data_IF_562550353646
#
_entry.id   IF_562550353646
#
_cell.length_a   1.000
_cell.length_b   1.000
_cell.length_c   1.000
_cell.angle_alpha   90.00
_cell.angle_beta   90.00
_cell.angle_gamma   90.00
#
_symmetry.space_group_name_H-M   'P 1'
#
loop_
_entity.id
_entity.type
_entity.pdbx_description
1 polymer ?
#
# COMPACT_ATOMS: atom_id res chain seq x y z
N UNK A 1 -9.70 3.95 -6.05
CA UNK A 1 -9.74 2.50 -5.76
C UNK A 1 -10.08 2.08 -6.99
N UNK A 2 -11.69 2.09 -7.92
CA UNK A 2 -12.05 1.52 -8.72
C UNK A 2 -10.77 1.63 -10.15
N UNK A 3 -9.71 2.70 -10.24
CA UNK A 3 -9.11 2.67 -11.20
C UNK A 3 -7.55 1.32 -10.95
N UNK A 4 -7.43 1.42 -9.93
CA UNK A 4 -6.92 0.46 -9.13
C UNK A 4 -6.74 -1.11 -9.55
N UNK A 5 -8.59 -1.25 -8.89
CA UNK A 5 -9.34 -2.28 -9.24
C UNK A 5 -9.41 -2.91 -11.04
N UNK A 6 -9.35 -2.33 -11.79
CA UNK A 6 -9.30 -2.00 -13.30
C UNK A 6 -7.64 -2.24 -14.02
N UNK A 7 -6.71 -1.73 -14.04
CA UNK A 7 -5.91 -1.48 -14.26
C UNK A 7 -4.72 -1.99 -13.94
N UNK A 8 -3.78 -2.72 -14.47
CA UNK A 8 -2.71 -3.60 -14.36
C UNK A 8 -1.67 -2.58 -13.89
N UNK A 9 -1.00 -3.17 -13.16
CA UNK A 9 0.46 -2.25 -12.86
C UNK A 9 0.18 -1.04 -11.87
N UNK A 10 -0.63 -1.29 -10.75
CA UNK A 10 -1.05 -0.27 -9.65
C UNK A 10 -1.19 1.88 -10.32
N UNK A 11 -1.73 1.39 -11.62
CA UNK A 11 -1.42 2.35 -12.53
C UNK A 11 -2.56 3.58 -11.84
N UNK A 12 -3.60 3.37 -11.25
CA UNK A 12 -4.83 4.17 -11.07
C UNK A 12 -4.26 4.94 -9.41
N UNK A 13 -2.94 4.45 -8.67
CA UNK A 13 -2.04 5.84 -7.75
C UNK A 13 -2.29 7.13 -8.20
N UNK A 14 -1.20 6.90 -9.70
CA UNK A 14 -1.17 8.23 -11.22
C UNK A 14 -2.00 8.57 -11.48
N UNK A 15 -3.44 7.97 -11.71
CA UNK A 15 -4.74 8.35 -12.20
C UNK A 15 -5.26 8.91 -10.87
N UNK A 16 -5.06 8.68 -9.62
CA UNK A 16 -5.64 9.39 -8.56
C UNK A 16 -4.78 10.96 -8.07
N UNK A 17 -3.50 10.60 -8.27
CA UNK A 17 -3.08 11.94 -7.81
C UNK A 17 -2.87 12.80 -9.09
N UNK A 18 -3.31 12.47 -9.89
CA UNK A 18 -3.57 13.45 -11.09
C UNK A 18 -4.93 14.23 -10.90
N UNK A 19 -5.75 13.17 -11.02
CA UNK A 19 -7.42 13.61 -10.52
C UNK A 19 -7.59 14.81 -8.88
N UNK A 20 -6.73 14.31 -8.22
CA UNK A 20 -6.41 15.41 -7.38
C UNK A 20 -5.96 16.65 -7.67
N UNK A 21 -5.07 16.41 -8.62
CA UNK A 21 -4.43 17.86 -8.69
C UNK A 21 -5.14 18.54 -9.60
N UNK A 22 -5.87 18.28 -10.63
CA UNK A 22 -7.36 18.66 -10.78
C UNK A 22 -8.35 19.25 -10.03
N UNK A 23 -8.10 18.87 -8.98
CA UNK A 23 -9.41 19.52 -8.10
C UNK A 23 -8.70 20.57 -7.02
N UNK A 24 -7.46 20.16 -6.74
CA UNK A 24 -6.84 20.90 -5.85
C UNK A 24 -5.84 21.27 -6.23
N UNK A 25 -5.32 22.71 -5.82
CA UNK A 25 -4.61 23.41 -6.46
C UNK A 25 -3.07 22.78 -5.68
N UNK A 26 -2.68 21.76 -6.02
CA UNK A 26 -1.33 21.14 -5.76
C UNK A 26 -1.24 20.19 -7.32
N UNK A 27 0.25 20.57 -7.29
CA UNK A 27 1.15 19.42 -8.15
C UNK A 27 0.79 17.80 -7.78
N UNK A 28 0.49 17.18 -9.10
CA UNK A 28 0.54 16.05 -9.14
C UNK A 28 1.64 15.28 -8.89
N UNK A 29 3.30 15.62 -8.43
CA UNK A 29 3.83 14.55 -7.77
C UNK A 29 3.83 15.24 -6.20
N UNK A 30 3.14 16.10 -5.93
CA UNK A 30 3.12 16.73 -4.11
C UNK A 30 1.47 15.53 -3.97
N UNK A 31 0.23 15.67 -4.50
CA UNK A 31 -0.33 14.91 -4.77
C UNK A 31 -0.15 12.94 -4.68
N UNK A 32 1.26 12.69 -5.62
CA UNK A 32 1.94 11.33 -5.44
C UNK A 32 2.57 11.26 -3.82
N UNK A 33 3.19 12.00 -3.15
CA UNK A 33 3.73 12.28 -1.98
C UNK A 33 2.62 11.95 -0.90
N UNK A 34 1.68 12.17 -0.69
CA UNK A 34 0.81 11.75 0.02
C UNK A 34 0.38 10.58 0.35
N UNK A 35 -0.17 9.83 -1.02
CA UNK A 35 -0.42 8.65 -1.00
C UNK A 35 0.80 7.61 -0.87
N UNK A 36 2.41 8.32 -0.92
CA UNK A 36 3.36 7.68 -0.43
C UNK A 36 3.07 7.27 1.01
N UNK A 37 2.57 8.41 1.91
CA UNK A 37 2.67 8.14 2.99
C UNK A 37 1.40 7.30 3.85
N UNK A 38 -0.03 7.59 2.69
CA UNK A 38 -1.06 6.50 3.00
C UNK A 38 -0.65 5.18 3.34
N UNK A 39 0.22 5.02 2.16
CA UNK A 39 0.88 3.42 1.89
C UNK A 39 2.19 3.19 3.09
N UNK A 40 2.65 3.61 3.29
CA UNK A 40 3.46 3.67 4.07
C UNK A 40 2.65 3.11 5.89
N UNK A 41 1.62 4.31 6.17
CA UNK A 41 0.98 3.84 7.63
C UNK A 41 0.16 2.81 7.10
N UNK A 42 -0.65 2.25 5.76
CA UNK A 42 -0.78 0.91 5.89
C UNK A 42 -0.13 -0.27 5.96
N UNK A 43 1.01 0.39 5.73
CA UNK A 43 2.12 -1.44 5.80
C UNK A 43 1.78 -1.21 7.25
N UNK A 44 2.43 -0.58 8.21
CA UNK A 44 2.75 -0.27 9.21
C UNK A 44 1.45 -0.80 10.01
N UNK A 45 0.20 -0.22 9.69
CA UNK A 45 -1.08 -1.11 10.62
C UNK A 45 -1.25 -2.43 10.23
N UNK A 46 -0.69 -3.20 8.71
CA UNK A 46 -1.52 -4.50 8.83
C UNK A 46 0.08 -5.38 9.56
N UNK A 47 1.23 -4.51 9.43
CA UNK A 47 2.68 -5.26 10.58
C UNK A 47 1.65 -5.15 12.25
N UNK A 48 1.16 -4.13 12.41
CA UNK A 48 0.84 -4.06 13.86
C UNK A 48 -0.12 -5.14 14.31
N UNK A 49 -1.16 -5.21 12.87
CA UNK A 49 -2.08 -6.05 13.00
C UNK A 49 -1.50 -7.86 13.80
N UNK A 50 -0.31 -8.11 12.53
CA UNK A 50 -0.16 -9.18 12.50
C UNK A 50 0.95 -9.40 14.01
N UNK A 51 1.37 -8.26 14.63
CA UNK A 51 2.18 -8.49 16.00
C UNK A 51 1.40 -8.85 16.63
N UNK A 52 0.05 -7.74 16.76
CA UNK A 52 -1.11 -7.88 17.68
C UNK A 52 -1.69 -9.90 17.83
N UNK A 53 -1.62 -10.25 16.51
CA UNK A 53 -1.69 -11.33 16.63
C UNK A 53 -0.90 -12.54 16.74
N UNK A 54 0.23 -12.31 16.89
CA UNK A 54 1.07 -13.35 17.47
C UNK A 54 1.23 -12.35 19.09
N UNK A 55 1.32 -11.54 19.47
CA UNK A 55 0.91 -11.35 20.53
C UNK A 55 -0.34 -12.19 21.67
N UNK A 56 -1.51 -12.01 20.65
CA UNK A 56 -2.40 -13.03 21.53
C UNK A 56 -1.90 -14.41 21.51
N UNK A 57 -1.27 -14.99 21.59
CA UNK A 57 -0.87 -16.10 22.21
C UNK A 57 -0.98 -17.41 21.50
N UNK A 58 -1.48 -17.54 20.22
CA UNK A 58 -2.16 -18.46 19.16
C UNK A 58 -1.59 -19.28 18.88
N UNK A 59 -2.01 -20.97 19.98
CA UNK A 59 -1.15 -22.13 19.49
C UNK A 59 -0.94 -22.45 17.98
N UNK A 60 -2.01 -22.04 17.41
CA UNK A 60 -1.89 -22.03 16.05
C UNK A 60 -0.90 -21.05 15.15
N UNK A 61 -0.45 -19.76 15.59
CA UNK A 61 0.60 -18.81 14.61
C UNK A 61 1.56 -19.32 15.22
N UNK A 62 1.98 -19.72 16.61
CA UNK A 62 3.01 -20.91 17.70
C UNK A 62 3.63 -21.60 16.20
N UNK A 63 2.48 -22.58 15.88
CA UNK A 63 2.90 -23.93 15.47
C UNK A 63 3.20 -23.81 13.60
N UNK A 64 2.42 -22.74 13.42
CA UNK A 64 2.78 -22.21 12.00
C UNK A 64 4.33 -21.82 11.86
N UNK A 65 4.50 -20.42 12.60
CA UNK A 65 6.34 -19.78 12.85
C UNK A 65 6.58 -21.38 13.44
N UNK A 66 6.78 -22.24 13.88
CA UNK A 66 7.47 -23.26 14.66
C UNK A 66 7.71 -24.15 13.02
N UNK A 67 6.77 -24.55 12.33
CA UNK A 67 7.22 -25.59 11.46
C UNK A 67 7.77 -24.81 10.10
N UNK A 68 7.62 -23.49 9.79
CA UNK A 68 8.36 -22.71 8.72
C UNK A 68 9.61 -22.40 9.60
N UNK A 69 10.02 -22.26 10.86
CA UNK A 69 11.31 -21.50 11.00
C UNK A 69 12.23 -22.68 11.32
N UNK A 70 11.43 -24.15 11.65
CA UNK A 70 12.34 -25.34 11.71
C UNK A 70 13.20 -25.28 10.40
N UNK A 71 12.44 -25.00 9.17
CA UNK A 71 12.88 -25.05 7.56
C UNK A 71 14.08 -23.75 7.28
N UNK A 72 14.07 -22.94 8.03
CA UNK A 72 14.68 -22.08 7.60
C UNK A 72 16.46 -22.14 8.75
N UNK A 73 16.99 -21.76 7.94
CA UNK A 73 18.48 -21.45 8.64
C UNK A 73 18.37 -20.02 9.65
N UNK A 74 18.47 -20.33 10.65
CA UNK A 74 18.68 -19.84 12.08
C UNK A 74 17.34 -19.91 12.40
N UNK A 75 16.05 -20.26 12.43
CA UNK A 75 15.12 -20.53 13.30
C UNK A 75 14.16 -19.39 13.29
N UNK A 76 13.17 -19.45 14.44
CA UNK A 76 12.24 -18.25 14.24
C UNK A 76 13.49 -17.02 14.43
N UNK A 77 14.11 -16.60 15.10
CA UNK A 77 14.76 -15.27 15.16
C UNK A 77 14.71 -14.90 14.28
N UNK A 78 15.18 -15.47 12.50
CA UNK A 78 16.21 -15.33 11.32
C UNK A 78 14.60 -14.92 10.58
N UNK A 79 13.19 -15.77 11.48
CA UNK A 79 11.87 -15.37 10.57
C UNK A 79 11.38 -14.08 11.04
N UNK A 80 11.88 -13.88 12.53
CA UNK A 80 11.12 -12.41 13.05
C UNK A 80 12.09 -10.99 12.79
N UNK A 81 13.43 -11.40 12.32
CA UNK A 81 13.76 -10.30 11.92
C UNK A 81 13.58 -10.33 10.34
N UNK A 82 13.44 -11.10 9.87
CA UNK A 82 12.94 -10.89 8.17
C UNK A 82 11.54 -10.28 8.39
N UNK A 83 10.75 -10.70 9.41
CA UNK A 83 9.64 -9.76 9.08
C UNK A 83 9.75 -8.73 9.59
N UNK A 84 10.74 -7.94 10.34
CA UNK A 84 10.75 -7.09 10.90
C UNK A 84 11.50 -6.36 10.00
N UNK A 85 11.95 -6.69 9.02
CA UNK A 85 13.16 -5.77 8.28
C UNK A 85 12.25 -4.52 7.29
N UNK A 86 11.18 -5.31 6.42
CA UNK A 86 9.78 -4.45 5.93
C UNK A 86 9.36 -3.33 6.87
N UNK A 87 9.54 -3.71 8.07
CA UNK A 87 8.74 -2.63 9.26
C UNK A 87 9.64 -1.40 9.72
N UNK A 88 10.99 -1.79 9.98
CA UNK A 88 12.12 -0.98 9.98
C UNK A 88 12.70 -0.44 8.58
N UNK A 89 12.31 -1.03 7.74
CA UNK A 89 12.89 -0.24 6.67
C UNK A 89 11.83 1.15 5.94
N UNK A 90 10.48 0.51 6.38
CA UNK A 90 9.15 1.77 5.83
C UNK A 90 9.43 2.59 7.05
N UNK A 91 9.51 2.80 8.31
CA UNK A 91 9.51 3.71 9.48
C UNK A 91 11.07 4.17 9.24
N UNK A 92 12.20 3.50 8.78
CA UNK A 92 13.30 4.15 9.16
C UNK A 92 13.21 5.61 7.71
N UNK A 93 12.35 5.09 6.68
CA UNK A 93 12.28 6.02 4.97
C UNK A 93 11.37 6.99 6.03
N UNK A 94 9.94 7.06 6.46
CA UNK A 94 8.81 7.64 7.16
C UNK A 94 9.68 8.40 8.31
N UNK A 95 10.96 8.34 8.95
CA UNK A 95 11.58 8.83 9.82
C UNK A 95 12.42 9.68 9.39
N UNK A 96 13.32 9.39 8.42
CA UNK A 96 13.96 10.21 7.57
C UNK A 96 13.51 11.27 6.59
N UNK A 97 12.23 11.32 6.12
CA UNK A 97 11.43 12.05 5.13
C UNK A 97 10.66 12.80 6.51
N UNK A 98 10.55 12.15 7.79
CA UNK A 98 9.93 13.57 8.81
C UNK A 98 10.96 14.68 9.53
N UNK A 99 12.18 14.26 9.81
CA UNK A 99 12.83 14.47 10.54
C UNK A 99 13.64 14.95 9.48
N UNK A 100 14.27 14.47 8.38
CA UNK A 100 15.62 15.12 7.63
C UNK A 100 14.63 16.65 6.90
N UNK A 101 15.80 17.50 7.08
CA UNK A 101 15.20 19.04 6.03
C UNK A 101 15.17 18.41 4.65
N UNK A 102 14.49 19.11 3.74
CA UNK A 102 14.26 18.76 2.10
C UNK A 102 15.53 19.26 1.66
N UNK A 103 16.19 20.07 2.22
CA UNK A 103 17.66 20.20 1.78
C UNK A 103 18.33 19.30 1.40
N UNK A 104 18.72 18.37 2.73
CA UNK A 104 19.41 17.40 2.77
C UNK A 104 19.32 16.02 2.40
N UNK A 105 17.79 15.96 2.26
CA UNK A 105 17.34 14.83 1.29
C UNK A 105 17.90 14.40 -0.24
N UNK A 106 17.57 15.84 -0.73
CA UNK A 106 17.83 16.18 -1.71
C UNK A 106 19.21 16.30 -2.03
N UNK A 107 20.10 16.48 -1.11
CA UNK A 107 21.97 16.83 -1.15
C UNK A 107 22.47 15.42 -1.26
N UNK A 108 21.28 14.50 -0.06
CA UNK A 108 21.74 13.34 -0.63
C UNK A 108 21.51 12.21 -1.89
N UNK A 109 20.14 12.74 -2.32
CA UNK A 109 19.69 12.22 -3.77
C UNK A 109 20.94 12.61 -4.80
N UNK A 110 21.19 14.40 -4.99
CA UNK A 110 22.16 14.19 -5.55
C UNK A 110 23.61 13.89 -5.48
N UNK A 111 24.08 13.32 -4.68
CA UNK A 111 25.58 12.95 -4.14
C UNK A 111 24.99 11.48 -4.69
N UNK A 112 24.15 10.63 -4.67
CA UNK A 112 23.70 9.49 -4.83
C UNK A 112 23.82 9.31 -6.70
N UNK A 113 22.85 10.29 -7.33
CA UNK A 113 22.96 10.25 -8.15
C UNK A 113 24.43 10.32 -9.60
N UNK A 114 25.78 10.27 -9.11
CA UNK A 114 26.74 10.39 -9.41
C UNK A 114 27.17 9.90 -10.64
N UNK A 115 26.74 9.09 -10.99
CA UNK A 115 26.89 8.27 -12.16
C UNK A 115 25.87 8.94 -12.84
N UNK A 116 24.83 9.96 -12.87
CA UNK A 116 23.64 9.97 -13.97
C UNK A 116 23.94 11.35 -14.93
N UNK A 117 24.05 11.10 -15.98
CA UNK A 117 23.68 12.58 -16.78
C UNK A 117 23.13 13.73 -16.31
N UNK A 118 23.80 14.77 -16.72
CA UNK A 118 23.75 16.18 -16.04
C UNK A 118 22.00 16.81 -16.42
N UNK A 119 21.77 16.06 -17.60
CA UNK A 119 20.29 16.59 -17.83
C UNK A 119 19.07 15.89 -16.96
N UNK A 120 19.17 14.53 -17.05
CA UNK A 120 18.78 13.22 -16.59
C UNK A 120 18.69 14.00 -14.57
N UNK A 121 19.62 13.81 -14.22
CA UNK A 121 19.80 14.65 -12.64
C UNK A 121 18.84 15.58 -12.06
N UNK A 122 18.98 16.63 -13.07
CA UNK A 122 18.21 17.97 -12.64
C UNK A 122 16.73 17.46 -12.88
N UNK A 123 16.52 16.86 -14.04
CA UNK A 123 14.67 16.01 -13.94
C UNK A 123 14.19 15.38 -12.63
N UNK A 124 15.58 14.65 -12.11
CA UNK A 124 14.79 13.53 -11.09
C UNK A 124 14.57 14.21 -10.15
N UNK A 125 15.64 15.13 -9.48
CA UNK A 125 15.72 16.22 -8.97
C UNK A 125 14.46 17.14 -8.56
N UNK A 126 14.17 17.65 -9.76
CA UNK A 126 12.77 18.26 -9.76
C UNK A 126 11.52 17.70 -9.47
N UNK A 127 12.02 16.54 -9.88
CA UNK A 127 10.67 15.75 -9.22
C UNK A 127 10.69 15.03 -7.76
N UNK A 128 11.71 15.02 -7.62
CA UNK A 128 11.74 14.80 -5.68
C UNK A 128 11.68 15.85 -5.42
N UNK A 129 12.28 16.89 -5.32
CA UNK A 129 11.53 18.32 -5.28
C UNK A 129 9.80 18.58 -4.98
N UNK A 130 9.24 18.72 -5.50
CA UNK A 130 7.74 18.32 -5.55
C UNK A 130 7.25 17.15 -4.79
N UNK A 131 7.45 16.21 -4.56
CA UNK A 131 7.04 14.70 -4.30
C UNK A 131 7.87 15.23 -2.82
N UNK A 132 8.82 15.69 -2.25
CA UNK A 132 9.05 16.48 -0.80
C UNK A 132 8.22 17.41 -0.46
N UNK A 133 7.68 18.33 -1.24
CA UNK A 133 6.81 19.16 -1.07
C UNK A 133 5.37 18.59 -0.36
N UNK A 134 4.67 17.82 -1.21
CA UNK A 134 4.07 16.91 -1.03
C UNK A 134 3.71 15.95 0.61
N UNK A 135 5.19 15.80 0.99
CA UNK A 135 5.32 14.98 1.80
C UNK A 135 5.26 16.51 3.21
N UNK A 136 5.97 17.16 3.13
CA UNK A 136 5.80 18.43 4.18
C UNK A 136 4.61 18.61 5.03
N UNK A 137 3.43 18.24 4.33
CA UNK A 137 2.05 17.93 4.72
C UNK A 137 1.78 16.61 6.26
N UNK A 138 3.31 15.94 6.17
CA UNK A 138 3.37 15.35 7.40
C UNK A 138 4.83 15.47 7.70
N UNK A 139 5.35 16.47 8.24
CA UNK A 139 6.43 16.98 8.97
C UNK A 139 6.86 16.60 10.11
N UNK A 140 6.35 16.22 11.00
CA UNK A 140 6.37 15.58 12.14
C UNK A 140 6.42 14.28 12.38
N UNK A 141 6.82 13.65 13.32
CA UNK A 141 6.18 12.25 13.87
C UNK A 141 5.12 11.83 14.52
N UNK A 142 4.66 13.06 14.77
CA UNK A 142 3.67 13.51 15.56
C UNK A 142 2.01 13.12 14.29
N UNK A 143 2.05 14.30 13.48
CA UNK A 143 1.09 14.33 12.39
C UNK A 143 1.33 12.54 11.90
N UNK A 144 2.62 11.49 11.76
CA UNK A 144 2.86 10.42 11.30
C UNK A 144 2.24 9.38 12.17
N UNK A 145 1.75 9.78 13.73
CA UNK A 145 1.26 9.12 14.74
C UNK A 145 -0.02 9.18 14.74
N UNK A 146 -0.87 9.88 14.29
CA UNK A 146 -2.53 10.56 13.63
C UNK A 146 -2.84 10.16 12.51
N UNK A 147 -1.73 9.97 11.65
CA UNK A 147 -2.10 8.66 10.08
C UNK A 147 -2.24 7.73 10.48
N UNK A 148 -1.13 7.46 11.10
CA UNK A 148 -1.52 5.90 11.40
C UNK A 148 -2.23 5.09 12.11
N UNK A 149 -2.89 6.59 13.74
CA UNK A 149 -3.76 6.07 14.27
C UNK A 149 -5.31 6.29 13.72
N UNK A 150 -4.93 6.88 12.35
CA UNK A 150 -6.38 7.46 11.60
C UNK A 150 -6.51 5.91 10.76
N UNK A 151 -5.48 5.12 10.44
CA UNK A 151 -5.37 4.00 9.29
C UNK A 151 -5.56 2.81 10.22
N UNK A 152 -5.62 2.63 11.23
CA UNK A 152 -6.39 1.64 12.44
C UNK A 152 -7.72 1.36 12.37
N UNK A 153 -8.09 2.64 12.35
CA UNK A 153 -10.17 1.86 12.33
C UNK A 153 -10.39 1.22 10.65
N UNK A 154 -9.39 1.77 9.52
CA UNK A 154 -10.09 1.62 8.33
C UNK A 154 -9.21 0.41 8.42
N UNK A 155 -8.46 -0.17 8.77
CA UNK A 155 -8.26 -1.41 8.32
C UNK A 155 -8.91 -2.56 9.59
N UNK A 156 -9.62 -2.20 10.71
CA UNK A 156 -10.11 -2.67 11.37
C UNK A 156 -11.23 -2.99 11.05
N UNK A 157 -11.96 -1.99 10.47
CA UNK A 157 -13.51 -2.13 9.49
C UNK A 157 -13.08 -2.93 8.39
N UNK A 158 -11.83 -3.22 7.16
CA UNK A 158 -11.98 -4.26 6.84
C UNK A 158 -11.42 -6.03 7.14
N UNK A 159 -10.76 -5.80 8.66
CA UNK A 159 -10.70 -6.67 9.14
C UNK A 159 -12.25 -7.31 9.77
N UNK A 160 -13.15 -6.76 10.14
CA UNK A 160 -14.03 -6.72 10.80
C UNK A 160 -15.31 -7.36 9.48
N UNK A 161 -15.16 -6.86 8.11
CA UNK A 161 -15.72 -7.86 6.93
C UNK A 161 -15.44 -9.04 6.91
N UNK A 162 -13.69 -8.99 6.90
CA UNK A 162 -13.61 -10.34 6.88
C UNK A 162 -13.72 -11.55 7.92
N UNK A 163 -14.17 -11.08 9.04
CA UNK A 163 -14.26 -11.70 9.82
C UNK A 163 -15.97 -12.12 10.14
N UNK A 164 -17.03 -11.06 9.53
CA UNK A 164 -18.30 -11.55 9.52
C UNK A 164 -18.62 -12.32 8.06
N UNK A 165 -17.47 -12.37 7.00
CA UNK A 165 -17.53 -13.64 5.90
C UNK A 165 -16.68 -15.00 6.39
N UNK A 166 -15.91 -14.87 7.56
CA UNK A 166 -15.54 -16.16 8.08
C UNK A 166 -16.46 -16.98 8.72
N UNK A 167 -17.82 -15.94 9.63
CA UNK A 167 -18.55 -16.41 9.95
C UNK A 167 -19.55 -16.94 9.30
N UNK A 168 -19.92 -16.52 8.03
CA UNK A 168 -21.12 -17.50 6.90
C UNK A 168 -20.45 -18.49 6.88
N UNK A 169 -18.97 -18.75 6.69
CA UNK A 169 -17.63 -19.68 6.48
C UNK A 169 -17.99 -20.60 7.11
N UNK A 170 -18.80 -20.66 8.36
CA UNK A 170 -18.58 -21.07 9.53
C UNK A 170 -17.35 -21.39 10.07
N UNK A 171 -16.25 -20.70 10.20
CA UNK A 171 -14.50 -21.02 10.16
C UNK A 171 -14.37 -21.27 12.13
N UNK A 172 -15.16 -20.79 12.74
CA UNK A 172 -15.53 -20.02 13.88
C UNK A 172 -14.58 -21.40 14.60
N UNK A 173 -16.10 -22.64 14.29
CA UNK A 173 -15.53 -23.83 15.47
C UNK A 173 -14.07 -24.61 15.29
N UNK A 174 -13.31 -24.09 14.18
CA UNK A 174 -11.96 -24.73 13.66
C UNK A 174 -10.75 -24.43 14.72
N UNK A 175 -11.41 -23.19 15.61
CA UNK A 175 -10.49 -22.31 16.48
C UNK A 175 -11.01 -22.79 17.67
N UNK A 176 -10.16 -23.13 18.32
CA UNK A 176 -10.37 -23.40 20.04
C UNK A 176 -11.16 -21.94 20.92
N UNK A 177 -10.51 -20.85 20.77
CA UNK A 177 -11.03 -19.73 21.35
C UNK A 177 -11.64 -18.63 20.66
N UNK A 178 -12.59 -17.59 20.94
CA UNK A 178 -12.48 -16.63 20.25
C UNK A 178 -11.35 -15.50 20.06
N UNK A 179 -10.51 -15.28 20.56
CA UNK A 179 -9.26 -14.54 20.55
C UNK A 179 -8.62 -15.14 19.42
N UNK A 180 -8.23 -16.63 19.47
CA UNK A 180 -8.22 -17.14 18.50
C UNK A 180 -8.33 -17.08 16.97
N UNK A 181 -9.56 -16.75 16.94
CA UNK A 181 -10.09 -16.40 15.53
C UNK A 181 -10.19 -15.28 15.09
N UNK A 182 -9.79 -14.64 15.99
CA UNK A 182 -9.73 -13.03 15.65
C UNK A 182 -8.39 -12.49 15.08
N UNK A 183 -7.17 -13.55 15.91
CA UNK A 183 -5.90 -13.49 15.48
C UNK A 183 -5.61 -13.67 14.06
N UNK A 184 -6.16 -15.07 13.85
CA UNK A 184 -6.08 -15.69 12.71
C UNK A 184 -6.82 -14.96 11.46
N UNK A 185 -7.85 -14.16 11.63
CA UNK A 185 -8.79 -12.49 10.75
C UNK A 185 -7.93 -11.86 10.59
N UNK A 186 -6.72 -11.58 11.62
CA UNK A 186 -5.36 -10.13 11.71
C UNK A 186 -5.01 -10.97 10.62
N UNK A 187 -4.28 -12.03 11.21
CA UNK A 187 -3.02 -12.89 10.05
C UNK A 187 -3.54 -12.86 8.59
N UNK A 188 -5.07 -13.30 8.26
CA UNK A 188 -5.17 -13.40 6.95
C UNK A 188 -5.13 -12.21 6.49
N UNK A 189 -5.72 -10.85 7.04
CA UNK A 189 -6.06 -9.49 6.61
C UNK A 189 -4.07 -8.98 6.41
N UNK A 190 -3.55 -8.98 7.25
CA UNK A 190 -2.04 -8.99 6.99
C UNK A 190 -1.53 -9.58 5.85
N UNK A 191 -1.42 -10.86 5.57
CA UNK A 191 -1.23 -11.77 4.88
C UNK A 191 -1.37 -11.36 3.50
N UNK A 192 -2.52 -11.15 3.11
CA UNK A 192 -3.32 -11.12 1.79
C UNK A 192 -2.96 -9.91 1.31
N UNK A 193 -2.96 -8.65 2.35
CA UNK A 193 -2.84 -7.22 1.64
C UNK A 193 -1.19 -6.65 1.41
N UNK A 194 -0.63 -7.48 2.36
CA UNK A 194 1.07 -6.97 2.25
C UNK A 194 1.41 -7.71 0.76
N UNK A 195 1.26 -8.92 0.50
CA UNK A 195 1.05 -9.35 -0.59
C UNK A 195 0.64 -8.58 -1.67
N UNK A 196 -0.07 -7.36 -1.67
CA UNK A 196 -0.35 -6.35 -3.10
C UNK A 196 1.26 -5.51 -3.41
N UNK A 197 2.29 -5.68 -1.95
CA UNK A 197 3.49 -5.21 -2.71
C UNK A 197 4.00 -5.55 -3.75
N UNK A 198 3.66 -6.77 -4.45
CA UNK A 198 4.27 -7.70 -5.37
C UNK A 198 3.36 -7.14 -6.54
N UNK A 199 4.22 -7.04 -7.74
CA UNK A 199 3.72 -6.95 -9.06
C UNK A 199 2.86 -7.90 -9.28
N UNK A 200 1.63 -7.07 -9.41
CA UNK A 200 0.19 -8.17 -9.54
C UNK A 200 -0.47 -7.73 -10.92
N UNK A 201 -1.39 -8.33 -11.16
CA UNK A 201 -2.80 -8.18 -12.42
C UNK A 201 -3.66 -7.24 -11.90
N UNK A 202 -4.61 -6.85 -12.35
CA UNK A 202 -5.72 -5.76 -12.38
C UNK A 202 -6.20 -6.56 -11.20
N UNK A 203 -6.39 -5.62 -10.25
CA UNK A 203 -7.12 -5.86 -8.86
C UNK A 203 -6.43 -6.50 -8.31
N UNK A 204 -4.96 -7.32 -7.91
CA UNK A 204 -4.10 -7.77 -7.39
C UNK A 204 -4.63 -9.15 -7.33
N UNK A 205 -5.61 -9.97 -8.36
CA UNK A 205 -5.69 -11.08 -8.55
C UNK A 205 -4.22 -12.33 -8.63
N UNK A 206 -4.50 -13.25 -7.80
CA UNK A 206 -3.61 -14.31 -7.55
C UNK A 206 -2.66 -14.13 -6.52
N UNK A 207 -1.87 -13.25 -5.95
CA UNK A 207 -0.96 -12.94 -4.95
C UNK A 207 -2.12 -12.63 -3.56
N UNK A 208 -2.88 -11.47 -3.61
CA UNK A 208 -3.74 -11.71 -2.50
C UNK A 208 -4.86 -12.86 -2.00
N UNK A 209 -5.24 -13.68 -3.39
CA UNK A 209 -5.55 -15.33 -2.71
C UNK A 209 -4.76 -15.90 -2.38
N UNK A 210 -3.78 -15.93 -3.01
CA UNK A 210 -2.52 -16.97 -2.73
C UNK A 210 -2.30 -16.69 -1.46
N UNK A 211 -1.31 -15.51 -1.01
CA UNK A 211 -0.94 -15.71 0.35
C UNK A 211 -1.75 -15.11 1.85
N UNK A 212 -3.27 -15.03 0.98
CA UNK A 212 -4.44 -15.15 2.32
C UNK A 212 -4.75 -16.49 2.40
N UNK A 213 -4.97 -17.63 0.98
CA UNK A 213 -5.21 -18.78 1.31
C UNK A 213 -4.36 -19.42 2.25
N UNK A 214 -2.98 -19.42 2.02
CA UNK A 214 -1.71 -19.60 2.82
C UNK A 214 -1.58 -19.27 4.10
N UNK A 215 -2.09 -18.22 4.36
CA UNK A 215 -1.98 -17.91 5.46
C UNK A 215 -3.01 -18.70 6.74
N UNK A 216 -4.16 -18.68 5.92
CA UNK A 216 -5.18 -19.96 6.54
C UNK A 216 -4.99 -21.16 7.21
N UNK A 217 -4.19 -21.81 5.38
CA UNK A 217 -3.59 -23.28 5.52
C UNK A 217 -2.57 -23.40 7.07
N UNK A 218 -1.80 -22.38 6.60
CA UNK A 218 -0.86 -22.49 7.91
C UNK A 218 -1.63 -22.64 9.22
N UNK A 219 -2.53 -22.25 9.72
CA UNK A 219 -3.45 -22.02 10.58
C UNK A 219 -4.20 -22.97 10.66
N UNK A 220 -4.50 -24.13 9.80
CA UNK A 220 -5.26 -25.07 10.27
C UNK A 220 -6.57 -25.36 9.40
N UNK A 221 -6.62 -24.27 8.60
CA UNK A 221 -8.13 -24.52 7.48
C UNK A 221 -8.07 -24.97 6.63
N UNK A 222 -8.71 -26.12 6.38
CA UNK A 222 -8.52 -26.82 5.11
C UNK A 222 -8.42 -25.95 3.75
N UNK A 223 -7.29 -26.85 2.51
CA UNK A 223 -7.10 -25.77 1.38
C UNK A 223 -8.38 -25.50 0.83
N UNK A 224 -9.37 -25.94 0.41
CA UNK A 224 -10.99 -25.94 -0.62
C UNK A 224 -10.93 -24.50 0.63
N UNK A 225 -11.39 -24.69 1.56
CA UNK A 225 -12.23 -23.71 2.30
C UNK A 225 -11.53 -22.28 2.37
N UNK A 226 -10.28 -22.50 2.46
CA UNK A 226 -9.36 -21.23 2.50
C UNK A 226 -9.41 -20.55 1.01
N UNK A 227 -8.86 -21.49 0.39
CA UNK A 227 -9.14 -20.58 -0.93
C UNK A 227 -10.60 -20.12 -1.36
N UNK A 228 -11.14 -20.57 -1.49
CA UNK A 228 -12.64 -20.09 -1.19
C UNK A 228 -13.35 -18.92 -0.49
N UNK A 229 -12.93 -19.11 0.45
CA UNK A 229 -12.77 -17.91 1.40
C UNK A 229 -12.06 -16.47 1.07
N UNK A 230 -10.75 -16.61 0.69
CA UNK A 230 -9.63 -15.53 0.20
C UNK A 230 -10.60 -15.21 -0.77
N UNK A 231 -10.98 -16.08 -1.68
CA UNK A 231 -11.17 -16.00 -3.07
C UNK A 231 -13.12 -14.64 -2.77
N UNK A 232 -13.76 -15.40 -1.91
CA UNK A 232 -14.66 -14.69 -1.37
C UNK A 232 -14.47 -13.22 -0.85
N UNK A 233 -13.63 -12.95 0.08
CA UNK A 233 -13.27 -12.08 0.59
C UNK A 233 -12.88 -10.74 -0.86
N UNK A 234 -12.07 -11.30 -1.44
CA UNK A 234 -11.29 -10.52 -2.67
C UNK A 234 -12.61 -10.05 -3.25
N UNK A 235 -13.65 -10.99 -3.77
CA UNK A 235 -14.93 -10.73 -4.42
C UNK A 235 -15.51 -9.57 -3.30
N UNK A 236 -15.51 -9.62 -2.53
CA UNK A 236 -16.28 -8.57 -1.70
C UNK A 236 -15.73 -7.05 -1.54
N UNK A 237 -14.59 -7.18 -1.36
CA UNK A 237 -13.56 -6.07 -1.60
C UNK A 237 -13.77 -5.33 -3.65
N UNK A 238 -13.33 -6.07 -4.41
CA UNK A 238 -13.32 -5.49 -5.57
C UNK A 238 -14.97 -5.07 -5.62
N UNK A 239 -15.98 -6.01 -5.89
CA UNK A 239 -17.21 -5.27 -6.43
C UNK A 239 -17.31 -4.28 -6.04
N UNK A 240 -17.61 -4.06 -4.90
CA UNK A 240 -18.70 -2.62 -4.34
C UNK A 240 -17.85 -1.08 -4.65
N UNK A 241 -16.61 -1.23 -4.84
CA UNK A 241 -15.90 0.18 -4.71
C UNK A 241 -15.46 0.19 -6.03
N UNK A 242 -15.51 -0.82 -6.85
CA UNK A 242 -15.60 -0.82 -8.78
C UNK A 242 -16.97 -0.03 -8.87
N UNK A 243 -18.06 -0.77 -8.55
CA UNK A 243 -19.54 -0.21 -8.86
C UNK A 243 -19.87 1.19 -8.73
N UNK A 244 -19.43 1.34 -7.23
CA UNK A 244 -19.29 2.71 -6.55
C UNK A 244 -18.53 4.06 -7.55
N UNK A 245 -17.37 3.67 -7.73
CA UNK A 245 -16.75 4.03 -8.39
C UNK A 245 -17.30 4.48 -10.09
N UNK A 246 -17.82 3.34 -11.06
CA UNK A 246 -18.45 3.41 -11.80
C UNK A 246 -19.64 4.31 -12.16
N UNK A 247 -21.10 4.12 -11.01
CA UNK A 247 -21.58 5.06 -10.78
C UNK A 247 -21.07 6.63 -10.72
N UNK A 248 -20.36 6.79 -9.84
CA UNK A 248 -20.10 8.22 -9.79
C UNK A 248 -19.07 8.73 -11.21
N UNK A 249 -18.25 8.22 -11.66
CA UNK A 249 -18.28 8.26 -13.00
C UNK A 249 -18.90 8.22 -14.10
N UNK A 250 -19.38 7.59 -14.05
CA UNK A 250 -21.02 7.97 -15.31
C UNK A 250 -21.63 9.15 -14.79
N UNK A 251 -22.35 9.55 -13.17
CA UNK A 251 -22.99 10.50 -12.95
C UNK A 251 -22.30 12.28 -13.31
N UNK A 252 -20.56 11.90 -13.29
CA UNK A 252 -19.50 13.23 -13.12
C UNK A 252 -19.50 13.54 -15.05
N UNK A 253 -20.35 12.72 -15.86
CA UNK A 253 -20.15 12.86 -17.40
C UNK A 253 -18.72 12.22 -17.84
N UNK A 254 -17.77 12.19 -16.84
CA UNK A 254 -16.39 11.73 -17.30
C UNK A 254 -16.15 9.93 -17.90
N UNK A 255 -15.05 10.29 -18.88
CA UNK A 255 -14.87 8.61 -18.93
C UNK A 255 -13.01 8.32 -18.05
N UNK A 256 -13.52 6.95 -18.20
CA UNK A 256 -11.83 6.57 -17.16
C UNK A 256 -10.84 6.84 -18.60
N UNK A 257 -11.14 6.42 -19.60
CA UNK A 257 -9.87 6.87 -21.07
C UNK A 257 -9.96 8.07 -20.85
N UNK A 258 -10.85 9.30 -20.73
CA UNK A 258 -10.47 10.63 -20.73
C UNK A 258 -9.52 10.66 -19.57
N UNK A 259 -9.88 10.41 -18.29
CA UNK A 259 -8.80 10.79 -16.98
C UNK A 259 -7.86 10.17 -17.28
N UNK A 260 -7.27 8.25 -18.51
CA UNK A 260 -6.06 8.36 -18.37
C UNK A 260 -5.54 8.96 -19.30
N UNK A 261 -5.86 9.91 -20.32
CA UNK A 261 -5.59 10.34 -21.47
C UNK A 261 -5.06 11.63 -21.18
N UNK A 262 -5.28 12.45 -19.97
CA UNK A 262 -5.18 13.74 -19.05
C UNK A 262 -4.02 13.28 -18.58
N UNK A 263 -3.62 12.36 -17.56
CA UNK A 263 -2.61 11.89 -17.04
C UNK A 263 -1.18 11.78 -17.80
N UNK A 264 -1.39 10.86 -19.09
CA UNK A 264 -0.15 10.57 -19.54
C UNK A 264 -0.16 12.18 -20.61
N UNK A 265 -0.51 12.68 -20.37
CA UNK A 265 -0.83 14.24 -21.21
C UNK A 265 -0.21 15.30 -20.30
N UNK A 266 -0.19 15.39 -19.38
CA UNK A 266 0.19 15.97 -17.91
C UNK A 266 1.80 15.56 -17.70
N UNK A 267 1.99 14.45 -17.91
CA UNK A 267 3.23 13.81 -18.20
C UNK A 267 4.55 14.32 -18.95
N UNK A 268 3.90 15.20 -19.68
CA UNK A 268 4.62 15.47 -21.12
C UNK A 268 5.27 17.04 -20.42
N UNK A 269 6.49 17.41 -20.47
CA UNK A 269 6.93 18.86 -20.19
C UNK A 269 5.99 19.87 -21.00
N UNK A 270 5.53 20.45 -20.48
CA UNK A 270 5.03 21.74 -20.62
C UNK A 270 5.48 22.09 -22.31
N UNK A 271 5.30 21.63 -23.59
CA UNK A 271 5.86 22.41 -25.11
C UNK A 271 5.35 23.78 -25.01
N UNK A 272 5.65 24.63 -24.35
CA UNK A 272 5.64 26.61 -24.05
C UNK A 272 6.34 26.82 -23.68
N UNK A 273 7.63 27.10 -23.01
CA UNK A 273 8.81 28.20 -22.58
C UNK A 273 9.44 28.36 -24.18
N UNK A 274 8.46 29.39 -24.99
CA UNK A 274 9.03 30.22 -25.94
C UNK A 274 10.40 30.64 -25.36
N UNK A 275 11.75 29.85 -26.10
CA UNK A 275 13.03 30.57 -25.96
C UNK A 275 12.36 31.92 -26.33
N UNK A 276 12.93 32.86 -25.55
CA UNK A 276 13.44 34.36 -25.65
C UNK A 276 14.04 34.44 -26.65
N UNK A 277 13.75 35.01 -27.71
CA UNK A 277 14.41 35.35 -29.13
C UNK A 277 15.71 35.91 -28.73
N UNK A 278 17.02 35.82 -28.52
CA UNK A 278 18.02 36.33 -28.77
C UNK A 278 18.00 37.21 -29.64
N UNK A 279 17.69 38.64 -29.52
CA UNK A 279 17.69 40.04 -30.57
C UNK A 279 19.06 40.00 -30.74
N UNK A 280 19.91 40.11 -31.96
CA UNK A 280 21.36 40.72 -32.36
C UNK A 280 21.04 42.24 -32.15
N UNK A 281 21.72 42.34 -30.95
CA UNK A 281 22.51 43.80 -31.31
C UNK A 281 23.70 43.72 -31.03
#
# INVERSE_FOLDING_TARGET
YMANNLIPVRIGEVVRSYYLSLREAVSAPAAFGTVAVERASDVLTLLFFLAAAGLMGTVGVEHAVGDISSRVPGGAVVLALAALLPFTGVLAIVVVISTASRETVIQWLDRSMFMVGRGLRNRLLGIAERLLEGLTVVSSPMDLFKVFLWSVPVWAAEAAMYYMIALGFDLRPVFDSQLEFIAVILVFTSAANLAGVLPSTAGSWGPFDFFGAAALVALGVGQEVAAAFALTVHVALWVPPTVLGAVLLIADGRSLSGLMRGAKESDQPIAGERSPKRTPV
#
